data_IF_865668080537
#
_entry.id   IF_865668080537
#
_cell.length_a   1.000
_cell.length_b   1.000
_cell.length_c   1.000
_cell.angle_alpha   90.00
_cell.angle_beta   90.00
_cell.angle_gamma   90.00
#
_symmetry.space_group_name_H-M   'P 1'
#
loop_
_entity.id
_entity.type
_entity.pdbx_description
1 polymer ?
#
# COMPACT_ATOMS: atom_id res chain seq x y z
N UNK A 1 2.25 42.97 -6.49
CA UNK A 1 4.00 42.99 -7.06
C UNK A 1 4.81 42.89 -6.10
N UNK A 2 4.85 41.89 -5.33
CA UNK A 2 5.98 41.46 -4.36
C UNK A 2 5.82 40.37 -4.07
N UNK A 3 6.90 39.48 -4.78
CA UNK A 3 6.64 37.56 -4.56
C UNK A 3 7.78 37.29 -5.18
N UNK A 4 8.71 38.23 -5.44
CA UNK A 4 10.19 37.92 -6.19
C UNK A 4 10.85 37.24 -5.52
N UNK A 5 11.47 37.95 -3.92
CA UNK A 5 12.59 37.65 -3.35
C UNK A 5 12.94 35.95 -2.48
N UNK A 6 11.37 35.63 -2.24
CA UNK A 6 11.44 33.99 -1.72
C UNK A 6 11.73 33.09 -2.38
N UNK A 7 11.48 33.01 -3.72
CA UNK A 7 11.61 32.26 -4.95
C UNK A 7 13.20 32.21 -5.30
N UNK A 8 13.61 33.28 -5.28
CA UNK A 8 15.35 33.16 -5.28
C UNK A 8 16.15 32.60 -4.20
N UNK A 9 15.57 32.86 -3.17
CA UNK A 9 16.39 31.89 -1.87
C UNK A 9 15.59 30.58 -1.70
N UNK A 10 14.87 29.77 -2.61
CA UNK A 10 14.15 29.38 -2.36
C UNK A 10 15.02 28.17 -3.19
N UNK A 11 15.61 28.82 -4.34
CA UNK A 11 16.14 28.11 -6.02
C UNK A 11 17.83 28.09 -5.62
N UNK A 12 18.37 29.43 -4.41
CA UNK A 12 19.83 28.67 -4.14
C UNK A 12 20.10 27.74 -3.08
N UNK A 13 19.19 27.40 -2.29
CA UNK A 13 19.38 26.27 -0.92
C UNK A 13 19.54 25.22 -2.05
N UNK A 14 18.20 25.15 -3.34
CA UNK A 14 17.71 23.40 -3.94
C UNK A 14 18.96 23.27 -4.61
N UNK A 15 19.94 24.47 -5.53
CA UNK A 15 21.07 24.38 -5.96
C UNK A 15 22.38 23.86 -4.82
N UNK A 16 22.71 23.97 -3.46
CA UNK A 16 23.19 23.57 -3.05
C UNK A 16 22.90 22.52 -2.48
N UNK A 17 21.44 22.13 -2.05
CA UNK A 17 21.45 20.63 -1.81
C UNK A 17 21.53 19.36 -2.93
N UNK A 18 21.80 20.06 -4.39
CA UNK A 18 22.27 19.23 -5.72
C UNK A 18 23.72 18.76 -5.28
N UNK A 19 24.53 19.75 -4.96
CA UNK A 19 25.70 19.89 -4.64
C UNK A 19 26.55 18.50 -3.53
N UNK A 20 25.42 18.08 -2.50
CA UNK A 20 25.76 17.47 -1.83
C UNK A 20 25.16 15.95 -1.43
N UNK A 21 24.79 15.61 -2.91
CA UNK A 21 24.09 14.61 -3.23
C UNK A 21 23.12 13.34 -2.79
N UNK A 22 22.59 14.89 -1.86
CA UNK A 22 21.09 14.48 -0.96
C UNK A 22 20.34 13.72 -2.18
N UNK A 23 19.34 12.71 -1.98
CA UNK A 23 18.43 12.03 -2.85
C UNK A 23 17.46 13.38 -3.31
N UNK A 24 16.53 13.42 -4.16
CA UNK A 24 14.96 13.65 -4.26
C UNK A 24 13.96 12.91 -3.03
N UNK A 25 14.18 12.22 -2.47
CA UNK A 25 13.42 11.58 -1.09
C UNK A 25 13.44 12.90 -0.28
N UNK A 26 14.78 13.08 -0.05
CA UNK A 26 15.06 13.74 1.26
C UNK A 26 14.32 15.27 0.89
N UNK A 27 14.26 15.84 0.04
CA UNK A 27 14.26 17.12 -0.34
C UNK A 27 13.23 17.49 -0.34
N UNK A 28 11.57 16.47 -1.02
CA UNK A 28 10.54 16.84 -1.26
C UNK A 28 10.14 16.62 0.34
N UNK A 29 10.72 15.49 1.18
CA UNK A 29 9.98 15.32 2.68
C UNK A 29 10.44 16.83 3.45
N UNK A 30 11.63 17.30 3.19
CA UNK A 30 11.87 19.31 3.78
C UNK A 30 10.86 20.25 3.08
N UNK A 31 10.94 19.87 2.06
CA UNK A 31 9.66 20.89 1.54
C UNK A 31 8.10 20.73 1.93
N UNK A 32 7.85 19.39 2.17
CA UNK A 32 6.84 18.76 2.72
C UNK A 32 6.82 19.35 4.31
N UNK A 33 7.49 19.23 5.08
CA UNK A 33 7.44 19.67 6.57
C UNK A 33 7.51 21.29 6.41
N UNK A 34 8.32 21.97 5.59
CA UNK A 34 7.65 23.52 5.91
C UNK A 34 6.71 23.71 5.41
N UNK A 35 6.06 23.53 4.23
CA UNK A 35 4.80 23.48 3.96
C UNK A 35 3.64 23.59 4.87
N UNK A 36 3.58 22.20 5.42
CA UNK A 36 2.94 22.59 7.10
C UNK A 36 3.26 23.16 8.43
N UNK A 37 4.17 23.18 8.73
CA UNK A 37 4.80 24.28 9.22
C UNK A 37 4.07 26.07 8.75
N UNK A 38 4.37 26.31 7.75
CA UNK A 38 4.17 27.16 7.50
C UNK A 38 2.43 27.67 7.15
N UNK A 39 1.87 26.34 6.73
CA UNK A 39 0.30 26.42 7.58
C UNK A 39 -0.32 26.69 8.50
N UNK A 40 0.04 25.45 9.32
CA UNK A 40 -0.08 25.94 11.14
C UNK A 40 0.38 27.73 11.33
N UNK A 41 1.35 28.02 11.07
CA UNK A 41 1.61 29.45 11.72
C UNK A 41 0.72 30.20 10.80
N UNK A 42 0.05 30.48 9.97
CA UNK A 42 -0.85 30.77 9.61
C UNK A 42 -2.29 31.16 10.31
N UNK A 43 -2.66 30.04 10.69
CA UNK A 43 -3.81 29.92 11.77
C UNK A 43 -3.42 29.93 13.25
N UNK A 44 -2.49 30.06 13.93
CA UNK A 44 -2.23 30.13 15.13
C UNK A 44 -1.74 31.45 15.62
N UNK A 45 -2.98 32.67 16.44
CA UNK A 45 -2.80 33.79 17.13
C UNK A 45 -2.10 33.46 18.49
N UNK A 46 -1.42 32.39 19.10
CA UNK A 46 -0.85 32.07 19.83
C UNK A 46 0.51 32.22 19.59
N UNK A 47 1.66 33.33 20.46
CA UNK A 47 3.27 33.76 20.57
C UNK A 47 3.56 32.25 20.89
N UNK A 48 3.40 31.77 22.20
CA UNK A 48 4.01 30.41 22.74
C UNK A 48 3.63 29.19 22.35
N UNK A 49 3.11 28.86 20.69
CA UNK A 49 3.61 27.92 20.25
C UNK A 49 4.60 28.00 18.88
N UNK A 50 5.34 29.08 18.97
CA UNK A 50 6.48 29.48 18.09
C UNK A 50 7.74 29.07 18.78
N UNK A 51 7.25 29.73 20.16
CA UNK A 51 9.15 29.31 20.87
C UNK A 51 9.37 27.59 20.51
N UNK A 52 8.13 26.61 20.59
CA UNK A 52 8.58 25.65 20.60
C UNK A 52 8.75 24.59 19.22
N UNK A 53 8.05 25.91 18.50
CA UNK A 53 8.74 24.74 16.67
C UNK A 53 10.14 25.82 16.39
N UNK A 54 10.45 26.75 16.87
CA UNK A 54 11.54 26.90 16.47
C UNK A 54 12.92 26.16 17.10
N UNK A 55 12.76 25.48 18.45
CA UNK A 55 13.11 24.77 18.73
C UNK A 55 13.22 23.42 18.46
N UNK A 56 12.50 22.75 17.53
CA UNK A 56 12.51 21.62 16.52
C UNK A 56 13.45 21.54 15.59
N UNK A 57 13.63 22.94 14.77
CA UNK A 57 14.20 23.78 13.37
C UNK A 57 15.53 23.80 13.58
N UNK A 58 16.27 23.94 15.34
CA UNK A 58 17.90 24.02 15.31
C UNK A 58 18.79 23.39 15.38
N UNK A 59 18.18 21.75 15.53
CA UNK A 59 18.89 20.68 16.27
C UNK A 59 18.96 19.48 15.28
N UNK A 60 19.82 19.90 13.56
CA UNK A 60 20.43 18.79 13.34
C UNK A 60 21.23 19.40 12.04
N UNK A 61 22.17 18.91 12.36
CA UNK A 61 23.22 18.01 11.45
C UNK A 61 24.26 17.24 11.91
N UNK A 62 23.78 16.07 13.06
CA UNK A 62 24.82 15.32 13.29
C UNK A 62 24.56 14.09 13.97
N UNK A 63 22.88 13.84 13.90
CA UNK A 63 22.89 12.66 14.26
C UNK A 63 21.72 11.64 13.20
N UNK A 64 22.28 11.49 12.01
CA UNK A 64 21.75 11.11 10.74
C UNK A 64 21.65 9.36 10.92
N UNK A 65 22.78 8.97 11.52
CA UNK A 65 23.16 7.45 11.27
C UNK A 65 22.44 6.85 12.54
N UNK A 66 22.60 7.37 13.80
CA UNK A 66 22.11 6.73 15.08
C UNK A 66 20.62 6.99 15.02
N UNK A 67 20.23 7.79 14.59
CA UNK A 67 18.51 8.07 13.75
C UNK A 67 18.01 6.41 13.31
N UNK A 68 18.55 6.65 12.17
CA UNK A 68 18.51 5.41 11.57
C UNK A 68 18.43 4.22 11.87
N UNK A 69 19.44 3.77 12.63
CA UNK A 69 19.36 2.39 13.32
C UNK A 69 18.01 2.38 14.17
N UNK A 70 18.06 3.09 14.51
CA UNK A 70 16.90 3.54 15.80
C UNK A 70 15.12 3.34 15.18
N UNK A 71 15.09 4.17 13.85
CA UNK A 71 13.71 3.76 13.53
C UNK A 71 13.44 2.28 12.57
N UNK A 72 14.63 1.56 12.31
CA UNK A 72 14.20 -0.23 12.11
C UNK A 72 13.88 -1.07 13.09
N UNK A 73 13.61 -0.64 14.29
CA UNK A 73 13.49 -1.68 15.51
C UNK A 73 12.00 -1.34 15.98
N UNK A 74 11.07 0.11 15.81
CA UNK A 74 10.26 0.36 15.92
C UNK A 74 9.39 0.98 15.45
N UNK A 75 8.68 0.98 14.52
CA UNK A 75 7.70 1.80 13.79
C UNK A 75 6.63 2.00 14.19
N UNK A 76 6.81 3.53 14.97
CA UNK A 76 5.05 3.93 15.30
C UNK A 76 4.21 4.84 13.74
N UNK A 77 3.60 4.25 14.25
CA UNK A 77 2.53 4.45 12.87
C UNK A 77 1.25 4.90 13.43
N UNK A 78 1.35 6.56 12.93
CA UNK A 78 0.01 7.17 13.25
C UNK A 78 -0.90 6.61 13.23
N UNK A 79 -1.52 6.57 13.37
CA UNK A 79 -3.07 6.15 12.87
C UNK A 79 -3.50 4.69 12.93
N UNK A 80 -3.22 3.99 14.01
CA UNK A 80 -3.67 2.50 14.24
C UNK A 80 -4.88 3.05 14.77
N UNK A 81 -5.98 2.14 14.91
CA UNK A 81 -7.19 2.21 15.59
C UNK A 81 -6.96 1.24 17.02
N UNK A 82 -6.00 0.80 17.23
CA UNK A 82 -5.40 0.35 18.55
C UNK A 82 -3.95 0.77 18.90
N UNK A 83 -4.08 1.37 19.89
CA UNK A 83 -2.77 2.13 20.41
C UNK A 83 -1.72 0.70 20.20
N UNK A 84 -0.71 1.64 19.94
CA UNK A 84 1.08 0.49 20.36
C UNK A 84 1.25 0.69 21.83
N UNK A 85 1.51 -0.55 21.89
CA UNK A 85 2.05 -0.63 23.82
C UNK A 85 3.34 -1.59 23.56
N UNK A 86 4.46 -1.25 23.97
CA UNK A 86 5.46 -1.95 24.50
C UNK A 86 6.33 -1.53 25.69
N UNK A 87 7.54 -2.13 26.28
CA UNK A 87 8.28 -1.71 27.13
C UNK A 87 9.44 -1.08 25.89
N UNK A 88 9.80 0.13 26.20
CA UNK A 88 10.98 0.86 25.82
C UNK A 88 11.85 0.68 26.63
N UNK A 89 11.64 1.80 28.07
CA UNK A 89 12.97 1.54 29.46
C UNK A 89 12.04 0.84 30.36
N UNK A 90 13.63 0.51 31.02
CA UNK A 90 13.60 -0.04 32.77
C UNK A 90 14.75 0.74 33.21
N UNK A 91 13.96 1.52 34.28
CA UNK A 91 15.24 2.28 34.86
C UNK A 91 15.61 1.81 36.34
N UNK A 92 16.62 2.12 35.60
CA UNK A 92 17.52 1.63 37.00
C UNK A 92 18.86 2.51 37.52
N UNK A 93 18.40 2.68 38.94
CA UNK A 93 18.67 4.31 39.53
C UNK A 93 20.49 3.90 39.90
N UNK A 94 21.48 4.79 39.26
CA UNK A 94 22.76 4.13 40.05
C UNK A 94 23.28 5.45 40.75
N UNK A 95 24.29 5.61 41.31
CA UNK A 95 25.52 6.70 42.54
C UNK A 95 26.29 7.55 41.00
N UNK A 96 26.79 6.50 40.35
CA UNK A 96 27.68 7.56 39.16
C UNK A 96 27.43 6.51 37.59
N UNK A 97 27.04 7.48 37.10
CA UNK A 97 26.67 7.11 35.65
C UNK A 97 27.86 6.55 34.95
N UNK A 98 28.96 7.08 35.10
CA UNK A 98 30.07 6.92 33.98
C UNK A 98 30.49 5.33 34.83
N UNK A 99 30.90 4.86 36.21
CA UNK A 99 31.15 3.44 36.67
C UNK A 99 30.11 2.72 36.02
N UNK A 100 28.84 2.83 36.34
CA UNK A 100 27.84 1.72 35.64
C UNK A 100 27.85 1.74 34.59
N UNK A 101 27.57 3.04 33.76
CA UNK A 101 28.60 2.71 31.75
C UNK A 101 29.08 2.02 31.87
N UNK A 102 30.46 1.91 32.05
CA UNK A 102 31.43 1.36 31.84
C UNK A 102 30.75 -0.21 32.34
N UNK A 103 30.64 -0.40 33.61
CA UNK A 103 29.89 -1.70 34.26
C UNK A 103 29.25 -2.75 32.67
N UNK A 104 28.20 -1.98 32.26
CA UNK A 104 27.10 -2.79 31.15
C UNK A 104 28.10 -2.79 30.17
N UNK A 105 28.68 -1.93 29.50
CA UNK A 105 29.24 -2.17 28.55
C UNK A 105 30.58 -2.71 28.11
N UNK A 106 31.47 -2.95 29.03
CA UNK A 106 32.66 -3.45 29.01
C UNK A 106 32.36 -4.93 30.26
N UNK A 107 31.53 -4.99 31.35
CA UNK A 107 31.66 -6.24 31.43
C UNK A 107 30.33 -7.11 31.22
N UNK A 108 29.30 -6.91 31.27
CA UNK A 108 27.94 -7.54 30.60
C UNK A 108 28.08 -7.88 29.14
N UNK A 109 28.95 -6.68 28.22
CA UNK A 109 28.94 -6.51 26.88
C UNK A 109 27.79 -6.22 26.24
N UNK A 110 26.81 -5.05 26.68
CA UNK A 110 25.63 -4.24 26.42
C UNK A 110 25.96 -2.99 25.12
N UNK A 111 25.17 -2.76 24.69
CA UNK A 111 25.50 -2.18 23.72
C UNK A 111 25.08 -0.41 24.21
N UNK A 112 25.63 0.41 23.98
CA UNK A 112 25.25 1.65 24.10
C UNK A 112 24.21 2.17 23.26
N UNK A 113 22.99 2.64 23.28
CA UNK A 113 22.05 3.37 22.46
C UNK A 113 21.73 4.67 22.82
N UNK A 114 22.23 5.32 23.80
CA UNK A 114 21.91 6.76 23.65
C UNK A 114 22.91 6.99 25.08
N UNK A 115 23.13 8.28 24.61
CA UNK A 115 24.04 9.18 25.84
C UNK A 115 23.63 10.79 25.22
N UNK A 116 22.54 11.14 26.27
CA UNK A 116 22.39 12.82 26.35
C UNK A 116 22.23 13.96 27.82
N UNK A 117 21.91 14.88 27.56
CA UNK A 117 21.49 15.60 28.20
C UNK A 117 20.34 15.90 28.67
N UNK A 118 18.92 15.69 29.52
CA UNK A 118 17.88 15.78 29.12
C UNK A 118 17.81 17.43 29.54
N UNK A 119 16.56 18.09 28.88
CA UNK A 119 16.40 20.07 29.46
C UNK A 119 16.32 20.10 30.72
N UNK A 120 16.08 18.90 31.37
CA UNK A 120 16.13 19.54 32.77
C UNK A 120 17.53 19.43 33.36
N UNK A 121 18.47 19.11 32.81
CA UNK A 121 20.09 19.41 32.92
C UNK A 121 20.77 18.06 33.43
N UNK A 122 19.84 17.06 33.45
CA UNK A 122 20.28 15.70 34.04
C UNK A 122 20.54 14.91 32.57
N UNK A 123 21.86 13.99 32.98
CA UNK A 123 22.08 12.59 32.07
C UNK A 123 21.05 11.88 31.72
N UNK A 124 21.36 11.01 30.61
CA UNK A 124 20.58 10.34 30.39
C UNK A 124 21.20 9.26 29.98
N UNK A 125 21.73 7.84 29.99
CA UNK A 125 22.39 6.82 29.16
C UNK A 125 21.58 5.16 29.32
N UNK A 126 21.30 5.15 27.66
CA UNK A 126 20.46 3.99 27.83
C UNK A 126 21.35 3.00 27.20
N UNK A 127 21.31 1.72 27.52
CA UNK A 127 21.97 0.16 27.44
C UNK A 127 21.24 -0.20 27.46
N UNK A 128 21.70 -1.74 26.90
CA UNK A 128 20.30 -2.48 26.06
C UNK A 128 21.52 -4.22 25.74
N UNK A 129 20.66 -5.48 26.16
CA UNK A 129 21.63 -6.50 25.79
C UNK A 129 21.79 -6.49 24.41
N UNK A 130 22.78 -7.47 23.32
CA UNK A 130 23.14 -7.83 22.06
C UNK A 130 22.04 -8.00 21.34
N UNK A 131 21.05 -8.66 22.02
CA UNK A 131 19.81 -9.02 21.37
C UNK A 131 18.51 -7.53 20.78
N UNK A 132 18.95 -6.80 21.73
CA UNK A 132 18.13 -5.30 21.47
C UNK A 132 16.46 -5.52 22.16
N UNK A 133 16.27 -6.85 23.29
CA UNK A 133 14.89 -6.68 23.52
C UNK A 133 14.46 -5.76 24.19
N UNK A 134 15.39 -5.17 25.31
CA UNK A 134 14.69 -4.20 25.93
C UNK A 134 15.95 -2.66 26.67
N UNK A 135 15.66 -1.91 27.04
CA UNK A 135 16.87 -0.80 27.01
C UNK A 135 16.54 -0.52 28.36
N UNK A 136 17.76 -0.94 29.68
CA UNK A 136 18.24 -0.33 30.61
C UNK A 136 18.53 1.50 30.83
N UNK A 137 17.40 2.40 31.21
CA UNK A 137 17.82 3.62 31.28
C UNK A 137 18.70 4.26 32.89
N UNK A 138 19.81 3.91 32.44
CA UNK A 138 20.82 4.32 33.90
C UNK A 138 20.41 5.74 34.04
N UNK A 139 20.28 6.37 35.76
CA UNK A 139 19.76 7.37 35.95
C UNK A 139 20.38 7.61 37.46
N UNK A 140 21.12 8.62 37.25
CA UNK A 140 21.60 8.81 38.38
C UNK A 140 20.66 9.75 39.29
N UNK A 141 19.86 9.87 40.44
CA UNK A 141 19.10 10.77 41.17
C UNK A 141 20.05 11.62 41.80
N UNK A 142 19.34 12.74 42.58
CA UNK A 142 19.85 13.48 43.03
C UNK A 142 19.69 13.06 45.03
N UNK A 143 20.95 13.22 45.65
CA UNK A 143 21.04 12.64 46.95
C UNK A 143 19.72 12.75 47.90
N UNK A 144 18.76 13.66 47.72
CA UNK A 144 17.76 14.68 48.36
C UNK A 144 16.76 13.82 47.76
N UNK A 145 16.31 13.18 46.61
CA UNK A 145 15.36 12.58 46.35
C UNK A 145 15.09 11.36 46.49
N UNK A 146 13.72 10.97 46.45
CA UNK A 146 12.63 9.10 46.49
C UNK A 146 13.60 8.97 45.94
N UNK A 147 14.14 8.65 44.83
CA UNK A 147 14.46 7.63 43.70
C UNK A 147 16.13 7.17 44.25
N UNK A 148 16.69 8.07 45.09
CA UNK A 148 17.93 7.77 45.80
C UNK A 148 18.25 6.63 46.72
N UNK A 149 16.81 6.30 47.29
CA UNK A 149 16.77 5.17 48.52
C UNK A 149 16.92 3.87 47.05
N UNK A 150 16.17 4.19 46.05
CA UNK A 150 15.78 2.62 45.52
C UNK A 150 17.18 1.90 44.76
N UNK A 151 18.35 3.11 44.99
CA UNK A 151 19.52 2.32 44.30
C UNK A 151 20.16 0.70 45.18
N UNK A 152 20.75 0.15 44.88
CA UNK A 152 20.89 -0.89 45.29
C UNK A 152 19.76 -2.14 45.94
N UNK A 153 18.43 -1.48 44.97
CA UNK A 153 17.60 -2.90 45.63
C UNK A 153 17.51 -3.85 44.02
N UNK A 154 16.59 -5.03 44.31
CA UNK A 154 16.34 -5.98 43.94
C UNK A 154 15.35 -5.60 42.31
N UNK A 155 15.28 -5.85 41.24
CA UNK A 155 14.55 -5.27 40.36
C UNK A 155 14.06 -6.06 39.63
N UNK A 156 14.01 -7.23 39.86
CA UNK A 156 13.26 -8.29 38.79
C UNK A 156 13.20 -8.48 37.67
N UNK A 157 14.46 -7.63 37.41
CA UNK A 157 14.44 -8.22 35.84
C UNK A 157 15.20 -9.37 35.76
N UNK A 158 14.85 -10.11 35.03
CA UNK A 158 15.48 -11.62 34.35
C UNK A 158 16.30 -11.78 33.16
N UNK A 159 17.57 -11.62 32.85
CA UNK A 159 18.20 -11.76 31.64
C UNK A 159 18.23 -13.34 31.31
N UNK A 160 18.63 -13.55 29.97
CA UNK A 160 18.27 -14.72 29.43
C UNK A 160 19.38 -15.14 28.78
N UNK A 161 19.96 -16.60 28.44
CA UNK A 161 21.00 -16.92 28.00
C UNK A 161 20.76 -18.54 27.47
N UNK A 162 21.39 -18.90 26.64
CA UNK A 162 21.41 -20.56 26.18
C UNK A 162 22.17 -21.06 27.13
N UNK A 163 23.49 -20.58 27.68
CA UNK A 163 24.11 -21.20 28.91
C UNK A 163 24.53 -20.75 29.96
N UNK A 164 23.48 -20.60 31.22
CA UNK A 164 23.94 -20.00 32.09
C UNK A 164 25.21 -20.16 32.84
N UNK A 165 25.65 -21.56 32.77
CA UNK A 165 27.21 -21.92 33.15
C UNK A 165 28.17 -21.08 32.58
N UNK A 166 27.70 -21.36 31.27
CA UNK A 166 29.26 -20.03 29.92
C UNK A 166 29.11 -18.79 30.70
N UNK A 167 27.72 -18.30 30.59
CA UNK A 167 27.69 -16.84 30.60
C UNK A 167 28.23 -16.58 32.44
N UNK A 168 27.85 -16.99 33.32
CA UNK A 168 28.14 -17.00 34.42
C UNK A 168 29.98 -16.95 34.27
N UNK A 169 30.36 -17.92 34.44
CA UNK A 169 32.27 -17.77 33.93
C UNK A 169 32.44 -16.68 33.19
N UNK A 170 32.35 -16.33 31.94
CA UNK A 170 32.56 -14.98 31.38
C UNK A 170 32.17 -14.19 32.42
N UNK A 171 31.21 -13.70 32.62
CA UNK A 171 30.84 -12.50 33.53
C UNK A 171 31.75 -12.31 34.95
N UNK A 172 31.62 -13.65 35.48
CA UNK A 172 32.97 -13.39 37.13
C UNK A 172 34.26 -13.47 36.43
N UNK A 173 35.08 -13.69 35.21
CA UNK A 173 36.08 -13.11 34.42
C UNK A 173 36.24 -11.80 34.44
N UNK A 174 35.47 -11.62 34.24
CA UNK A 174 34.99 -9.89 33.88
C UNK A 174 34.77 -9.37 35.36
N UNK A 175 34.42 -9.64 36.21
CA UNK A 175 34.56 -9.10 37.72
C UNK A 175 33.26 -8.80 37.73
N UNK A 176 32.05 -9.18 37.01
CA UNK A 176 30.77 -9.12 37.87
C UNK A 176 30.54 -9.85 39.23
N UNK A 177 29.95 -9.46 40.17
CA UNK A 177 29.99 -9.97 41.03
C UNK A 177 28.18 -10.76 41.22
N UNK A 178 28.82 -12.00 41.45
CA UNK A 178 27.56 -13.07 41.51
C UNK A 178 27.28 -12.95 43.16
N UNK A 179 25.80 -13.33 42.96
CA UNK A 179 25.15 -13.56 44.61
C UNK A 179 24.86 -14.90 44.81
N UNK A 180 24.36 -15.38 43.38
CA UNK A 180 23.58 -16.65 43.49
C UNK A 180 24.72 -17.16 42.59
N UNK A 181 25.46 -18.63 42.76
CA UNK A 181 26.02 -19.22 41.62
C UNK A 181 25.36 -20.15 40.67
N UNK A 182 25.39 -20.94 39.68
CA UNK A 182 24.51 -21.36 38.61
C UNK A 182 23.76 -22.36 39.37
N UNK A 183 21.92 -22.59 39.91
CA UNK A 183 21.86 -23.52 40.51
C UNK A 183 20.50 -24.09 39.94
N UNK A 184 19.52 -25.02 40.14
CA UNK A 184 18.62 -25.11 39.81
C UNK A 184 17.49 -25.10 40.79
N UNK A 185 16.53 -24.11 40.64
CA UNK A 185 15.83 -24.12 41.39
C UNK A 185 14.84 -25.06 41.25
N UNK A 186 14.12 -24.95 42.37
CA UNK A 186 12.32 -25.87 42.94
C UNK A 186 11.45 -25.47 41.19
N UNK A 187 11.38 -24.43 40.73
CA UNK A 187 10.75 -24.61 39.53
C UNK A 187 11.35 -24.44 38.21
N UNK A 188 12.08 -25.07 38.25
CA UNK A 188 13.06 -25.69 37.45
C UNK A 188 14.13 -24.48 36.66
N UNK A 189 14.61 -25.23 35.33
CA UNK A 189 15.82 -24.18 34.57
C UNK A 189 16.85 -24.46 35.28
N UNK A 190 18.05 -23.57 34.82
CA UNK A 190 19.32 -22.74 35.30
C UNK A 190 18.86 -21.51 35.96
N UNK A 191 19.68 -21.02 37.10
CA UNK A 191 19.49 -19.65 37.34
C UNK A 191 20.63 -19.44 37.96
N UNK A 192 20.95 -17.55 38.02
CA UNK A 192 21.94 -17.16 39.01
C UNK A 192 21.84 -15.70 39.40
N UNK A 193 22.10 -15.36 39.73
CA UNK A 193 21.93 -14.33 41.01
C UNK A 193 23.11 -12.85 40.83
N UNK A 194 23.25 -11.71 40.27
CA UNK A 194 24.49 -11.10 40.09
C UNK A 194 24.06 -9.23 40.64
N UNK A 195 24.87 -8.81 40.63
CA UNK A 195 24.56 -7.53 41.21
C UNK A 195 25.52 -6.07 40.34
N UNK A 196 25.09 -5.51 40.39
CA UNK A 196 25.79 -4.32 39.01
C UNK A 196 26.76 -3.28 40.72
N UNK A 197 27.49 -2.59 39.92
CA UNK A 197 28.80 -1.44 40.76
C UNK A 197 27.77 -0.92 42.49
N UNK A 198 26.78 -0.38 41.76
CA UNK A 198 25.37 0.07 43.07
C UNK A 198 24.64 -1.13 44.14
N UNK A 199 24.97 -2.23 43.46
CA UNK A 199 24.07 -3.24 44.07
C UNK A 199 22.82 -3.55 43.57
N UNK A 200 22.72 -2.90 42.85
CA UNK A 200 20.64 -3.34 42.29
C UNK A 200 21.50 -5.12 41.69
N UNK A 201 20.63 -5.77 41.83
CA UNK A 201 20.40 -7.39 41.62
C UNK A 201 19.52 -7.42 40.58
N UNK A 202 20.13 -8.38 39.89
CA UNK A 202 19.34 -8.86 38.82
C UNK A 202 19.37 -10.15 38.42
N UNK A 203 18.15 -10.80 37.74
CA UNK A 203 18.47 -12.78 37.72
C UNK A 203 19.14 -13.06 36.14
N UNK A 204 19.79 -14.05 35.83
CA UNK A 204 20.22 -14.73 35.29
C UNK A 204 19.82 -15.83 34.59
N UNK A 205 19.18 -16.44 34.03
CA UNK A 205 18.42 -17.83 33.56
C UNK A 205 18.20 -18.12 32.26
N UNK A 206 18.71 -20.12 32.34
CA UNK A 206 18.75 -20.65 30.65
C UNK A 206 17.50 -20.62 30.58
N UNK A 207 17.64 -20.98 29.22
CA UNK A 207 16.28 -21.41 28.56
C UNK A 207 15.97 -22.66 29.01
N UNK A 208 15.02 -22.98 29.48
CA UNK A 208 13.86 -24.57 29.36
C UNK A 208 13.74 -24.73 27.91
N UNK A 209 13.30 -26.01 27.82
CA UNK A 209 12.64 -26.66 26.96
C UNK A 209 11.10 -26.06 26.47
N UNK A 210 10.61 -25.71 27.20
CA UNK A 210 9.14 -24.84 27.28
C UNK A 210 9.53 -23.25 27.03
N UNK A 211 10.41 -22.52 27.07
CA UNK A 211 10.74 -21.44 26.71
C UNK A 211 10.95 -21.12 25.70
N UNK A 212 12.73 -22.14 25.60
CA UNK A 212 13.05 -22.40 23.72
C UNK A 212 11.40 -22.70 22.61
N UNK A 213 10.78 -23.59 23.15
CA UNK A 213 9.82 -23.47 22.43
C UNK A 213 8.95 -22.62 22.46
N UNK A 214 8.47 -21.34 22.92
CA UNK A 214 7.72 -20.74 22.98
C UNK A 214 8.63 -18.94 22.01
N UNK A 215 10.10 -19.53 22.25
CA UNK A 215 10.44 -18.22 21.78
C UNK A 215 10.67 -18.60 20.14
N UNK A 216 10.85 -19.72 19.57
CA UNK A 216 10.74 -19.82 18.09
C UNK A 216 9.18 -20.27 18.08
N UNK A 217 8.26 -20.11 18.45
CA UNK A 217 6.87 -19.78 17.66
C UNK A 217 6.90 -18.53 17.68
N UNK A 218 7.57 -17.64 18.36
CA UNK A 218 7.34 -15.98 18.68
C UNK A 218 7.98 -15.62 17.39
N UNK A 219 9.19 -16.06 17.24
CA UNK A 219 10.02 -15.68 15.72
C UNK A 219 8.90 -16.27 14.03
N UNK A 220 8.86 -17.71 14.60
CA UNK A 220 8.34 -18.13 13.54
C UNK A 220 6.60 -17.02 12.96
N UNK A 221 6.20 -16.61 13.96
CA UNK A 221 5.53 -15.73 14.10
C UNK A 221 5.74 -14.53 13.58
N UNK A 222 6.76 -13.67 13.88
CA UNK A 222 6.98 -12.34 13.91
C UNK A 222 8.13 -12.82 12.30
N UNK A 223 8.12 -13.24 11.85
CA UNK A 223 8.93 -13.89 10.15
C UNK A 223 7.85 -13.80 9.45
N UNK A 224 5.94 -14.88 9.71
CA UNK A 224 5.28 -14.87 9.37
C UNK A 224 4.61 -13.53 8.73
N UNK A 225 4.62 -12.94 9.98
CA UNK A 225 3.86 -11.48 9.68
C UNK A 225 4.65 -10.20 8.77
N UNK A 226 6.06 -10.66 8.70
CA UNK A 226 6.86 -9.88 7.88
C UNK A 226 6.63 -10.38 6.73
N UNK A 227 6.86 -11.03 6.47
CA UNK A 227 6.57 -12.23 4.89
C UNK A 227 4.91 -11.49 4.40
N UNK A 228 3.53 -11.71 5.54
CA UNK A 228 2.37 -11.44 4.81
C UNK A 228 2.75 -9.71 4.68
N UNK A 229 3.08 -9.25 5.64
CA UNK A 229 3.25 -7.40 5.08
C UNK A 229 4.08 -7.02 3.78
N UNK A 230 5.17 -7.89 3.61
CA UNK A 230 5.99 -7.73 2.26
C UNK A 230 5.46 -8.18 1.15
N UNK A 231 4.52 -9.15 0.89
CA UNK A 231 3.50 -9.38 0.29
C UNK A 231 2.27 -8.28 -0.26
N UNK A 232 1.61 -8.08 1.24
CA UNK A 232 1.00 -7.02 0.89
C UNK A 232 1.58 -5.63 0.07
N UNK A 233 2.20 -5.18 0.34
CA UNK A 233 3.01 -3.99 -0.57
C UNK A 233 3.61 -4.46 -1.34
N UNK A 234 4.07 -5.71 -1.79
CA UNK A 234 4.27 -5.77 -3.40
C UNK A 234 3.28 -5.65 -4.17
N UNK A 235 2.10 -6.35 -3.94
CA UNK A 235 1.01 -6.25 -4.40
C UNK A 235 0.16 -4.52 -4.38
N UNK A 236 0.09 -3.90 -3.25
CA UNK A 236 0.12 -2.78 -3.30
C UNK A 236 0.18 -1.79 -4.58
N UNK A 237 1.66 -2.20 -4.61
CA UNK A 237 2.77 -1.31 -5.93
C UNK A 237 2.24 -2.29 -7.37
N UNK A 238 1.98 -3.65 -7.79
CA UNK A 238 1.15 -4.23 -8.75
C UNK A 238 0.01 -3.50 -9.24
N UNK A 239 -1.03 -2.85 -7.92
CA UNK A 239 -2.32 -2.20 -8.24
C UNK A 239 -2.33 -1.14 -8.56
N UNK A 240 -1.17 -0.07 -8.27
CA UNK A 240 -1.00 1.15 -8.73
C UNK A 240 -0.16 1.19 -9.93
N UNK A 241 0.28 0.17 -10.73
CA UNK A 241 0.63 -0.36 -11.76
C UNK A 241 0.21 -0.71 -12.51
N UNK A 242 -0.86 -1.25 -11.98
CA UNK A 242 -2.21 -1.47 -13.07
C UNK A 242 -2.89 -0.77 -13.23
N UNK A 243 -3.06 -0.34 -12.52
CA UNK A 243 -4.35 1.49 -12.63
C UNK A 243 -3.95 2.43 -13.35
N UNK A 244 -2.27 2.33 -14.00
CA UNK A 244 -1.89 2.87 -14.79
C UNK A 244 -1.79 2.61 -16.30
N UNK A 245 -2.54 1.13 -16.20
CA UNK A 245 -2.92 0.74 -17.69
C UNK A 245 -4.49 0.92 -18.00
N UNK A 246 -5.11 1.69 -17.22
CA UNK A 246 -6.16 1.99 -17.77
C UNK A 246 -6.22 3.81 -18.30
N UNK A 247 -7.36 3.74 -18.63
CA UNK A 247 -7.41 5.22 -19.84
C UNK A 247 -6.69 6.29 -18.20
N UNK A 248 -5.29 7.13 -19.20
CA UNK A 248 -5.54 8.07 -18.36
C UNK A 248 -6.28 9.64 -19.41
N UNK A 249 -5.88 9.73 -20.41
CA UNK A 249 -6.48 10.56 -21.63
C UNK A 249 -7.82 10.25 -22.10
N UNK A 250 -8.80 10.98 -22.23
CA UNK A 250 -9.88 10.46 -23.07
C UNK A 250 -10.13 11.03 -24.43
N UNK A 251 -10.00 10.97 -25.35
CA UNK A 251 -10.39 11.58 -26.81
C UNK A 251 -11.66 12.74 -26.14
N UNK A 252 -11.58 13.43 -26.52
CA UNK A 252 -12.77 14.81 -27.32
C UNK A 252 -13.22 14.29 -28.38
N UNK A 253 -14.72 14.25 -28.23
CA UNK A 253 -15.26 13.96 -29.53
C UNK A 253 -16.39 15.03 -28.96
N UNK A 254 -17.41 15.33 -30.35
CA UNK A 254 -18.31 16.37 -30.11
C UNK A 254 -19.83 15.84 -29.87
N UNK A 255 -19.86 14.54 -30.59
CA UNK A 255 -21.09 14.36 -30.40
C UNK A 255 -21.44 12.92 -30.01
N UNK A 256 -20.24 12.23 -28.32
CA UNK A 256 -20.64 11.49 -27.71
C UNK A 256 -19.79 11.80 -26.51
N UNK A 257 -20.84 11.47 -25.25
CA UNK A 257 -19.86 11.85 -24.11
C UNK A 257 -19.63 10.31 -23.02
N UNK A 258 -18.77 9.96 -22.77
CA UNK A 258 -18.71 8.50 -22.07
C UNK A 258 -17.61 8.79 -20.96
N UNK A 259 -17.80 7.67 -20.12
CA UNK A 259 -16.74 7.42 -19.14
C UNK A 259 -16.69 5.98 -19.04
N UNK A 260 -16.10 5.41 -17.98
CA UNK A 260 -15.43 4.19 -17.93
C UNK A 260 -15.11 3.70 -16.10
N UNK A 261 -15.06 2.61 -15.69
CA UNK A 261 -14.70 2.31 -14.52
C UNK A 261 -14.57 0.68 -14.35
N UNK A 262 -13.45 0.50 -13.57
CA UNK A 262 -13.41 -0.92 -13.44
C UNK A 262 -12.96 -1.05 -11.63
N UNK A 263 -13.43 -1.27 -10.88
CA UNK A 263 -13.79 -1.88 -9.47
C UNK A 263 -12.69 -3.42 -9.02
N UNK A 264 -11.68 -3.68 -8.79
CA UNK A 264 -11.10 -5.17 -8.69
C UNK A 264 -11.49 -5.30 -7.30
N UNK A 265 -11.92 -6.92 -7.45
CA UNK A 265 -12.75 -7.33 -6.14
C UNK A 265 -11.15 -7.76 -5.61
N UNK A 266 -9.98 -8.12 -6.42
CA UNK A 266 -8.97 -7.78 -5.30
C UNK A 266 -8.04 -7.14 -5.47
N UNK A 267 -6.66 -7.29 -5.01
CA UNK A 267 -5.62 -6.08 -5.19
C UNK A 267 -5.56 -6.01 -6.92
N UNK A 268 -5.42 -6.44 -7.52
CA UNK A 268 -5.09 -6.80 -9.20
C UNK A 268 -6.36 -7.68 -9.41
N UNK A 269 -6.80 -7.54 -10.82
CA UNK A 269 -7.81 -8.09 -11.62
C UNK A 269 -7.67 -8.55 -13.08
N UNK A 270 -8.16 -9.54 -13.84
CA UNK A 270 -8.43 -9.77 -15.21
C UNK A 270 -9.12 -8.66 -15.93
N UNK A 271 -10.16 -7.85 -15.52
CA UNK A 271 -11.31 -6.97 -16.06
C UNK A 271 -10.11 -5.36 -16.85
N UNK A 272 -10.22 -5.67 -17.81
CA UNK A 272 -10.01 -4.43 -18.47
C UNK A 272 -10.55 -3.45 -19.48
N UNK A 273 -10.91 -2.14 -19.18
CA UNK A 273 -11.13 -1.42 -20.28
C UNK A 273 -10.42 -0.13 -20.89
N UNK A 274 -10.52 0.04 -22.00
CA UNK A 274 -10.28 1.37 -22.60
C UNK A 274 -10.34 2.14 -23.81
N UNK A 275 -9.95 3.56 -23.54
CA UNK A 275 -10.49 4.47 -24.97
C UNK A 275 -9.48 4.71 -25.60
N UNK A 276 -9.70 4.09 -27.03
CA UNK A 276 -8.31 4.08 -28.22
C UNK A 276 -8.64 5.52 -28.70
N UNK A 277 -7.60 6.40 -29.41
CA UNK A 277 -7.67 6.76 -30.16
C UNK A 277 -7.76 6.29 -31.50
N UNK A 278 -8.29 6.19 -32.83
CA UNK A 278 -8.73 5.69 -33.70
C UNK A 278 -8.28 6.85 -34.95
N UNK A 279 -7.85 7.96 -34.75
CA UNK A 279 -7.67 8.85 -35.65
C UNK A 279 -8.74 9.82 -35.34
N UNK A 280 -8.69 11.14 -35.58
CA UNK A 280 -9.60 12.18 -36.00
C UNK A 280 -10.85 12.25 -36.24
N UNK A 281 -12.03 12.50 -34.90
CA UNK A 281 -12.84 12.01 -34.55
C UNK A 281 -13.39 10.73 -34.67
N UNK A 282 -12.18 9.44 -34.36
CA UNK A 282 -12.79 7.92 -34.35
C UNK A 282 -12.42 7.78 -32.79
N UNK A 283 -13.09 6.93 -31.76
CA UNK A 283 -13.13 6.74 -30.93
C UNK A 283 -12.98 5.09 -30.67
N UNK A 284 -12.18 3.95 -30.26
CA UNK A 284 -12.70 3.23 -29.51
C UNK A 284 -12.66 2.60 -28.67
N UNK A 285 -13.95 2.16 -28.41
CA UNK A 285 -14.18 1.68 -26.93
C UNK A 285 -14.30 0.12 -26.42
N UNK A 286 -13.58 -0.19 -25.39
CA UNK A 286 -13.20 -1.70 -25.03
C UNK A 286 -13.15 -2.11 -23.71
N UNK A 287 -14.17 -2.92 -24.09
CA UNK A 287 -13.87 -4.26 -22.42
C UNK A 287 -13.69 -5.02 -22.72
N UNK A 288 -13.20 -6.01 -21.78
CA UNK A 288 -12.75 -7.01 -21.55
C UNK A 288 -12.61 -7.83 -20.61
N UNK A 289 -12.17 -9.31 -20.48
CA UNK A 289 -12.36 -9.82 -19.17
C UNK A 289 -11.22 -11.18 -19.71
N UNK A 290 -10.16 -11.21 -18.99
CA UNK A 290 -9.18 -12.67 -18.81
C UNK A 290 -9.50 -13.09 -18.01
N UNK A 291 -9.51 -14.41 -18.37
CA UNK A 291 -9.86 -15.78 -17.63
C UNK A 291 -8.85 -15.99 -16.25
N UNK A 292 -9.36 -16.14 -15.58
CA UNK A 292 -8.64 -16.78 -14.14
C UNK A 292 -8.70 -15.47 -12.93
N UNK A 293 -8.07 -15.46 -11.97
CA UNK A 293 -7.87 -14.38 -11.04
C UNK A 293 -6.47 -13.71 -10.21
N UNK A 294 -6.24 -12.71 -9.99
CA UNK A 294 -5.46 -12.33 -9.34
C UNK A 294 -4.24 -12.00 -10.57
N UNK A 295 -3.20 -12.23 -9.87
CA UNK A 295 -2.20 -11.68 -10.52
C UNK A 295 -1.87 -12.47 -12.34
N UNK A 296 -1.82 -13.53 -12.04
CA UNK A 296 -2.00 -14.38 -13.76
C UNK A 296 -2.66 -14.00 -14.83
N UNK A 297 -4.08 -13.30 -14.11
CA UNK A 297 -5.32 -12.97 -14.86
C UNK A 297 -4.05 -11.21 -15.32
N UNK A 298 -4.26 -10.79 -13.80
CA UNK A 298 -3.73 -9.03 -14.19
C UNK A 298 -2.56 -9.11 -15.27
N UNK A 299 -1.51 -9.82 -15.08
CA UNK A 299 -0.37 -9.64 -16.13
C UNK A 299 -0.61 -10.03 -17.33
N UNK A 300 -1.89 -11.13 -18.38
CA UNK A 300 -2.13 -11.15 -19.44
C UNK A 300 -3.33 -10.05 -19.58
N UNK A 301 -3.88 -9.18 -19.01
CA UNK A 301 -4.65 -8.39 -18.94
C UNK A 301 -3.54 -6.97 -20.09
N UNK A 302 -3.07 -6.82 -18.60
CA UNK A 302 -1.72 -5.99 -19.66
C UNK A 302 -0.96 -6.48 -20.52
N UNK A 303 -0.59 -7.43 -21.07
CA UNK A 303 -0.33 -8.21 -22.27
C UNK A 303 -1.38 -7.61 -23.35
N UNK A 304 -2.70 -8.23 -23.09
CA UNK A 304 -4.24 -7.90 -23.78
C UNK A 304 -3.31 -6.44 -24.21
N UNK A 305 -3.60 -5.74 -23.36
CA UNK A 305 -3.89 -3.57 -22.90
C UNK A 305 -2.60 -3.60 -24.35
N UNK A 306 -1.73 -3.90 -24.08
CA UNK A 306 -0.09 -3.38 -24.90
C UNK A 306 -0.80 -3.98 -26.21
N UNK A 307 -0.94 -5.17 -26.54
CA UNK A 307 -1.43 -5.45 -27.65
C UNK A 307 -2.16 -5.05 -28.28
N UNK A 308 -3.34 -4.59 -27.99
CA UNK A 308 -4.75 -3.28 -28.58
C UNK A 308 -4.00 -2.01 -29.19
N UNK A 309 -3.28 -1.65 -27.55
CA UNK A 309 -2.31 -0.50 -28.17
C UNK A 309 -1.62 -0.26 -29.29
N UNK A 310 -0.94 -1.26 -29.44
CA UNK A 310 0.05 -1.16 -30.47
C UNK A 310 -0.45 -1.26 -31.77
N UNK A 311 -1.17 -2.29 -31.72
CA UNK A 311 -1.89 -2.94 -32.73
C UNK A 311 -2.87 -1.82 -33.17
N UNK A 312 -3.87 -1.14 -32.99
CA UNK A 312 -4.55 0.44 -32.80
C UNK A 312 -3.82 1.34 -33.70
N UNK A 313 -2.69 1.59 -33.15
CA UNK A 313 -1.48 2.43 -34.03
C UNK A 313 -1.40 2.19 -35.39
N UNK A 314 -1.59 0.69 -35.94
CA UNK A 314 -0.89 0.52 -37.04
C UNK A 314 -2.20 -0.02 -37.93
N UNK A 315 -3.37 -0.36 -37.17
CA UNK A 315 -4.39 -1.43 -38.41
C UNK A 315 -5.67 -0.35 -37.81
N UNK A 316 -5.96 1.05 -37.40
CA UNK A 316 -7.04 1.44 -37.49
C UNK A 316 -8.09 1.71 -38.03
N UNK A 317 -7.92 1.64 -39.34
CA UNK A 317 -9.31 1.01 -40.19
C UNK A 317 -9.73 -0.05 -40.41
N UNK A 318 -8.97 -0.96 -39.88
CA UNK A 318 -9.23 -2.67 -40.15
C UNK A 318 -9.25 -3.25 -38.83
N UNK A 319 -9.92 -3.04 -37.84
CA UNK A 319 -10.41 -3.56 -36.60
C UNK A 319 -10.53 -5.20 -37.00
N UNK A 320 -10.75 -5.90 -37.84
CA UNK A 320 -10.56 -7.31 -37.96
C UNK A 320 -9.39 -7.75 -38.00
N UNK A 321 -8.50 -6.80 -38.63
CA UNK A 321 -6.83 -6.98 -38.89
C UNK A 321 -6.27 -6.84 -37.66
N UNK A 322 -6.94 -5.72 -36.85
CA UNK A 322 -6.38 -5.67 -35.28
C UNK A 322 -6.43 -6.92 -34.66
N UNK A 323 -8.11 -7.13 -34.21
CA UNK A 323 -8.06 -7.74 -33.92
C UNK A 323 -7.96 -9.87 -33.81
N UNK A 324 -7.08 -9.88 -34.97
CA UNK A 324 -6.20 -10.88 -35.63
C UNK A 324 -5.01 -10.76 -35.32
N UNK A 325 -4.38 -9.93 -35.09
CA UNK A 325 -3.05 -9.66 -34.41
C UNK A 325 -3.47 -9.70 -33.27
N UNK A 326 -3.90 -9.21 -32.33
CA UNK A 326 -4.07 -9.01 -30.77
C UNK A 326 -4.30 -10.56 -30.57
N UNK A 327 -5.29 -11.07 -31.01
CA UNK A 327 -5.42 -12.97 -30.89
C UNK A 327 -4.26 -13.49 -31.11
N UNK A 328 -3.56 -13.36 -32.08
CA UNK A 328 -2.35 -13.94 -32.00
C UNK A 328 -1.43 -13.95 -31.47
N UNK A 329 -1.00 -12.58 -31.01
CA UNK A 329 -0.38 -12.21 -29.86
C UNK A 329 -0.66 -12.77 -28.72
N UNK A 330 -1.76 -12.41 -28.40
CA UNK A 330 -2.52 -13.18 -26.81
C UNK A 330 -1.97 -14.73 -26.85
N UNK A 331 -2.41 -15.22 -28.28
CA UNK A 331 -2.30 -16.67 -27.73
C UNK A 331 -1.11 -17.54 -27.48
N UNK A 332 0.12 -16.92 -28.89
CA UNK A 332 1.99 -16.93 -28.29
C UNK A 332 2.47 -16.94 -27.15
N UNK A 333 1.63 -15.56 -26.24
CA UNK A 333 2.05 -15.79 -24.73
C UNK A 333 1.61 -16.65 -23.96
N UNK A 334 0.14 -17.29 -24.54
CA UNK A 334 -0.76 -17.86 -23.54
C UNK A 334 -0.38 -19.26 -23.62
N UNK A 335 -0.50 -19.57 -24.86
CA UNK A 335 -0.63 -21.05 -25.53
C UNK A 335 -2.47 -21.68 -25.33
N UNK A 336 -2.57 -22.72 -24.76
CA UNK A 336 -3.63 -23.57 -24.64
C UNK A 336 -4.17 -22.72 -23.01
N UNK A 337 -4.07 -22.39 -22.39
CA UNK A 337 -4.23 -22.07 -20.59
C UNK A 337 -5.02 -20.90 -20.31
N UNK A 338 -5.04 -19.80 -21.08
CA UNK A 338 -5.91 -18.59 -20.97
C UNK A 338 -6.40 -17.97 -22.32
N UNK A 339 -8.00 -17.46 -22.22
CA UNK A 339 -8.38 -16.70 -23.11
C UNK A 339 -9.24 -15.19 -22.38
N UNK A 340 -9.26 -14.80 -23.20
CA UNK A 340 -10.28 -13.36 -22.89
C UNK A 340 -11.25 -13.03 -23.94
N UNK A 341 -12.26 -12.89 -22.98
CA UNK A 341 -13.41 -11.99 -23.43
C UNK A 341 -13.56 -10.87 -24.22
N UNK A 342 -13.96 -10.36 -25.29
CA UNK A 342 -13.75 -8.73 -25.28
C UNK A 342 -14.64 -8.44 -26.58
N UNK A 343 -15.05 -6.87 -26.08
CA UNK A 343 -16.16 -6.25 -27.25
C UNK A 343 -15.17 -5.10 -27.35
N UNK A 344 -14.89 -4.82 -28.53
CA UNK A 344 -14.42 -3.82 -29.54
C UNK A 344 -15.62 -2.73 -30.26
N UNK A 345 -15.75 -1.49 -29.63
CA UNK A 345 -16.99 -0.92 -30.77
C UNK A 345 -16.05 0.20 -30.82
N UNK A 346 -16.31 0.67 -32.13
CA UNK A 346 -15.29 1.88 -33.00
C UNK A 346 -16.89 2.75 -33.70
N UNK A 347 -16.41 3.81 -32.82
CA UNK A 347 -17.17 5.37 -32.95
C UNK A 347 -16.47 6.05 -33.97
N UNK A 348 -17.49 6.39 -35.24
CA UNK A 348 -16.80 7.33 -36.61
C UNK A 348 -17.75 8.74 -36.20
N UNK A 349 -17.38 9.76 -35.69
CA UNK A 349 -18.13 11.24 -35.43
C UNK A 349 -18.56 11.64 -36.67
N UNK A 350 -17.29 11.59 -37.68
CA UNK A 350 -17.36 12.26 -38.84
C UNK A 350 -18.24 11.55 -40.16
N UNK A 351 -18.82 9.92 -39.49
CA UNK A 351 -19.52 9.27 -40.57
C UNK A 351 -20.85 9.04 -39.60
N UNK A 352 -21.36 9.36 -38.47
CA UNK A 352 -22.40 8.86 -37.70
C UNK A 352 -22.20 7.50 -37.70
N UNK A 353 -21.17 6.80 -37.52
CA UNK A 353 -20.92 4.86 -37.50
C UNK A 353 -20.38 4.55 -36.15
N UNK A 354 -21.92 3.56 -35.73
CA UNK A 354 -20.63 2.56 -34.76
C UNK A 354 -20.63 1.21 -35.10
N UNK A 355 -19.52 0.90 -35.40
CA UNK A 355 -18.98 -0.49 -35.64
C UNK A 355 -19.18 -1.52 -34.42
N UNK A 356 -18.79 -2.36 -34.38
CA UNK A 356 -18.83 -2.93 -33.38
C UNK A 356 -17.79 -5.24 -33.55
N UNK A 357 -17.12 -5.47 -32.96
CA UNK A 357 -16.74 -7.01 -33.01
C UNK A 357 -17.03 -7.22 -31.48
N UNK A 358 -17.66 -8.09 -30.94
CA UNK A 358 -17.55 -9.16 -29.69
C UNK A 358 -17.36 -10.31 -29.80
N UNK A 359 -16.11 -10.56 -29.08
CA UNK A 359 -14.86 -11.87 -29.33
C UNK A 359 -15.71 -12.23 -27.75
N UNK A 360 -17.01 -12.82 -27.92
CA UNK A 360 -17.23 -14.05 -26.51
C UNK A 360 -17.51 -13.46 -25.66
N UNK A 361 -17.77 -11.65 -25.52
CA UNK A 361 -17.76 -11.05 -24.54
C UNK A 361 -19.41 -11.15 -24.06
N UNK A 362 -19.95 -10.51 -22.74
CA UNK A 362 -21.63 -9.95 -22.60
C UNK A 362 -21.86 -8.89 -23.76
N UNK A 363 -23.36 -9.58 -24.10
CA UNK A 363 -23.85 -9.02 -25.21
C UNK A 363 -23.55 -6.89 -24.59
N UNK A 364 -23.18 -5.58 -25.07
CA UNK A 364 -23.30 -4.81 -25.21
C UNK A 364 -24.59 -4.20 -25.39
N UNK A 365 -25.52 -3.53 -24.40
CA UNK A 365 -26.76 -2.93 -24.53
C UNK A 365 -26.79 -1.57 -24.78
N UNK A 366 -27.73 -1.34 -26.01
CA UNK A 366 -27.46 -0.05 -26.35
C UNK A 366 -29.15 0.50 -26.06
N UNK A 367 -29.78 1.28 -25.36
CA UNK A 367 -31.00 1.71 -24.83
C UNK A 367 -31.21 2.80 -25.41
N UNK A 368 -32.11 2.78 -26.16
CA UNK A 368 -32.69 3.23 -27.38
C UNK A 368 -33.46 4.40 -26.41
N UNK A 369 -33.48 5.82 -26.94
CA UNK A 369 -34.14 6.82 -26.33
C UNK A 369 -35.85 6.58 -26.28
N UNK A 370 -36.21 5.76 -26.66
CA UNK A 370 -37.99 5.35 -26.74
C UNK A 370 -37.99 4.03 -25.77
N UNK A 371 -36.98 4.04 -25.23
CA UNK A 371 -36.47 2.60 -23.99
C UNK A 371 -36.65 1.19 -24.14
N UNK A 372 -36.38 0.89 -25.59
CA UNK A 372 -36.32 -0.28 -26.18
C UNK A 372 -34.84 -0.36 -26.62
N UNK A 373 -34.52 -1.27 -26.13
CA UNK A 373 -32.57 -2.27 -25.96
C UNK A 373 -32.30 -3.03 -27.29
N UNK A 374 -31.55 -2.55 -27.68
CA UNK A 374 -30.77 -3.50 -28.97
C UNK A 374 -29.38 -4.01 -28.22
N UNK A 375 -28.97 -5.00 -28.56
CA UNK A 375 -27.98 -6.22 -27.99
C UNK A 375 -26.37 -6.15 -29.28
N UNK A 376 -25.34 -5.73 -28.60
CA UNK A 376 -24.70 -6.14 -29.33
C UNK A 376 -23.82 -7.16 -29.48
N UNK A 377 -24.54 -8.37 -29.84
CA UNK A 377 -24.16 -9.91 -29.68
C UNK A 377 -22.82 -10.15 -30.19
N UNK A 378 -22.37 -11.17 -29.68
CA UNK A 378 -21.18 -11.79 -30.40
C UNK A 378 -21.26 -12.00 -31.66
N UNK A 379 -20.31 -11.75 -31.95
CA UNK A 379 -19.60 -11.75 -33.28
C UNK A 379 -18.36 -12.59 -33.64
N UNK A 380 -17.74 -13.13 -32.79
CA UNK A 380 -16.52 -14.56 -33.10
C UNK A 380 -16.53 -14.65 -31.62
N UNK A 381 -15.85 -16.09 -31.54
CA UNK A 381 -15.41 -17.01 -30.45
C UNK A 381 -13.98 -15.89 -29.57
N UNK A 382 -14.04 -16.34 -28.45
CA UNK A 382 -13.12 -15.70 -27.70
C UNK A 382 -11.82 -15.70 -27.52
N UNK A 383 -10.71 -14.59 -27.37
CA UNK A 383 -9.27 -14.14 -27.63
C UNK A 383 -8.54 -15.37 -27.21
N UNK A 384 -7.39 -15.70 -27.62
CA UNK A 384 -6.50 -16.55 -26.95
C UNK A 384 -6.94 -18.02 -27.39
N UNK A 385 -8.14 -18.55 -27.70
CA UNK A 385 -8.67 -19.88 -27.79
C UNK A 385 -8.13 -20.49 -29.19
N UNK A 386 -8.12 -20.14 -30.34
CA UNK A 386 -7.00 -20.61 -31.16
C UNK A 386 -6.88 -19.91 -31.67
N UNK A 387 -5.25 -20.47 -32.31
CA UNK A 387 -4.38 -19.39 -32.81
C UNK A 387 -4.92 -19.09 -34.50
N UNK A 388 -5.61 -19.83 -35.44
CA UNK A 388 -6.10 -19.48 -36.27
C UNK A 388 -7.49 -19.32 -35.76
N UNK A 389 -7.78 -17.46 -35.99
CA UNK A 389 -8.82 -17.15 -35.64
C UNK A 389 -9.98 -15.87 -36.68
N UNK A 390 -10.65 -15.69 -36.67
CA UNK A 390 -11.62 -15.02 -37.34
C UNK A 390 -12.44 -14.18 -36.69
N UNK A 391 -12.79 -12.87 -37.16
CA UNK A 391 -14.42 -12.35 -36.67
C UNK A 391 -14.78 -10.99 -37.80
N UNK A 392 -16.03 -11.31 -37.48
CA UNK A 392 -16.64 -10.14 -38.32
C UNK A 392 -17.21 -8.94 -37.85
N UNK A 393 -17.25 -7.84 -37.88
CA UNK A 393 -17.71 -6.96 -38.07
C UNK A 393 -19.07 -6.62 -38.28
N UNK A 394 -19.99 -5.76 -37.15
CA UNK A 394 -21.25 -5.95 -37.41
C UNK A 394 -21.07 -4.19 -36.85
N UNK A 395 -22.19 -3.54 -38.18
CA UNK A 395 -22.88 -2.50 -37.69
C UNK A 395 -24.03 -2.11 -36.94
N UNK A 396 -23.80 -0.89 -36.21
CA UNK A 396 -25.11 -0.79 -34.92
C UNK A 396 -25.71 0.37 -35.63
N UNK A 397 -26.14 0.74 -35.89
CA UNK A 397 -27.71 1.88 -35.98
C UNK A 397 -27.76 2.34 -34.08
N UNK A 398 -27.74 3.97 -34.10
CA UNK A 398 -28.03 4.50 -32.75
C UNK A 398 -28.77 6.04 -33.41
N UNK A 399 -28.96 6.27 -32.09
CA UNK A 399 -29.62 8.16 -32.69
C UNK A 399 -29.32 8.74 -31.12
N UNK A 400 -29.28 9.89 -31.79
CA UNK A 400 -29.07 10.97 -30.21
C UNK A 400 -30.23 11.01 -29.10
N UNK A 401 -29.74 10.53 -27.72
CA UNK A 401 -30.62 10.26 -26.85
C UNK A 401 -30.18 8.60 -26.41
N UNK A 402 -29.52 7.62 -27.41
CA UNK A 402 -29.68 6.73 -27.12
C UNK A 402 -28.01 6.46 -26.19
N UNK A 403 -28.25 5.34 -25.09
CA UNK A 403 -26.99 5.07 -24.48
C UNK A 403 -26.49 3.21 -24.60
N UNK A 404 -25.24 3.38 -24.53
CA UNK A 404 -24.56 2.10 -25.06
C UNK A 404 -23.91 2.00 -23.39
N UNK A 405 -24.40 0.77 -23.34
CA UNK A 405 -23.57 0.36 -21.77
C UNK A 405 -23.01 -0.73 -22.10
N UNK A 406 -21.86 -1.23 -22.21
CA UNK A 406 -20.82 -2.20 -21.97
C UNK A 406 -20.30 -2.53 -20.23
N UNK A 407 -20.12 -4.40 -19.88
CA UNK A 407 -20.21 -4.32 -19.02
C UNK A 407 -19.37 -5.90 -18.51
N UNK A 408 -19.03 -5.51 -17.03
CA UNK A 408 -18.10 -7.46 -17.48
C UNK A 408 -19.39 -8.37 -16.38
N UNK A 409 -19.20 -9.24 -16.02
CA UNK A 409 -20.26 -10.41 -15.10
C UNK A 409 -20.42 -9.90 -14.14
N UNK A 410 -19.48 -9.11 -13.16
CA UNK A 410 -19.14 -8.89 -11.94
C UNK A 410 -20.57 -7.64 -11.69
N UNK A 411 -21.27 -7.15 -12.82
CA UNK A 411 -22.03 -5.98 -12.19
C UNK A 411 -23.34 -7.14 -12.18
N UNK A 412 -23.90 -8.32 -13.24
CA UNK A 412 -24.64 -9.35 -13.47
C UNK A 412 -25.07 -10.48 -12.51
N UNK A 413 -23.50 -10.83 -11.76
CA UNK A 413 -23.66 -12.16 -11.23
C UNK A 413 -23.75 -11.53 -9.33
N UNK A 414 -23.69 -10.28 -9.24
CA UNK A 414 -23.57 -9.58 -7.90
C UNK A 414 -24.89 -10.36 -7.33
N UNK A 415 -24.98 -10.80 -6.15
CA UNK A 415 -25.72 -11.76 -5.51
C UNK A 415 -26.17 -11.08 -4.11
N UNK A 416 -27.44 -11.20 -3.83
CA UNK A 416 -28.11 -10.49 -2.64
C UNK A 416 -28.27 -11.59 -1.80
N UNK A 417 -28.53 -11.63 -0.66
CA UNK A 417 -28.75 -12.35 0.82
C UNK A 417 -29.55 -13.79 0.27
N UNK A 418 -30.54 -13.54 -0.65
CA UNK A 418 -30.77 -14.92 -1.13
C UNK A 418 -30.77 -15.71 -2.11
N UNK A 419 -29.48 -15.23 -2.69
CA UNK A 419 -28.81 -16.00 -3.87
C UNK A 419 -29.19 -15.38 -4.84
N UNK A 420 -29.92 -14.13 -5.22
CA UNK A 420 -30.69 -14.16 -6.39
C UNK A 420 -29.21 -13.29 -7.12
N UNK A 421 -29.42 -13.14 -8.18
CA UNK A 421 -28.56 -12.13 -8.89
C UNK A 421 -28.73 -11.16 -9.74
N UNK A 422 -28.11 -9.92 -9.47
CA UNK A 422 -28.50 -8.35 -10.10
C UNK A 422 -29.19 -8.39 -11.48
N UNK A 423 -28.03 -9.38 -12.46
CA UNK A 423 -28.68 -9.31 -13.33
C UNK A 423 -28.81 -8.08 -14.73
N UNK A 424 -28.94 -8.75 -15.84
CA UNK A 424 -29.09 -7.48 -16.92
C UNK A 424 -30.58 -7.17 -16.60
N UNK A 425 -31.20 -7.22 -16.52
CA UNK A 425 -32.78 -6.43 -15.73
C UNK A 425 -32.58 -5.47 -14.93
N UNK A 426 -31.88 -5.51 -13.37
CA UNK A 426 -31.76 -4.13 -12.84
C UNK A 426 -30.85 -3.34 -13.39
N UNK A 427 -29.80 -3.87 -13.88
CA UNK A 427 -28.76 -2.46 -14.75
C UNK A 427 -29.49 -1.59 -16.35
N UNK A 428 -30.49 -2.55 -16.90
CA UNK A 428 -31.53 -2.24 -17.87
C UNK A 428 -32.59 -0.88 -17.07
N UNK A 429 -32.75 -1.46 -15.72
CA UNK A 429 -33.77 -0.64 -15.03
C UNK A 429 -33.03 0.70 -14.82
N UNK A 430 -31.82 0.49 -14.38
CA UNK A 430 -30.59 1.78 -13.37
C UNK A 430 -30.53 2.21 -14.73
N UNK A 431 -30.10 1.78 -16.06
CA UNK A 431 -29.68 2.89 -17.07
C UNK A 431 -30.85 3.51 -17.60
N UNK A 432 -31.68 3.17 -17.82
CA UNK A 432 -33.27 3.74 -18.32
C UNK A 432 -33.72 5.02 -17.23
N UNK A 433 -33.65 4.44 -15.79
CA UNK A 433 -33.80 5.56 -14.80
C UNK A 433 -32.76 7.02 -14.06
N UNK A 434 -31.71 6.25 -15.02
CA UNK A 434 -30.37 7.65 -14.56
C UNK A 434 -30.17 8.42 -15.86
N UNK A 435 -30.72 7.56 -17.01
CA UNK A 435 -30.22 8.33 -18.22
C UNK A 435 -29.95 9.33 -18.63
N UNK A 436 -30.52 10.49 -17.55
CA UNK A 436 -30.82 11.83 -18.07
C UNK A 436 -28.95 12.40 -17.15
N UNK A 437 -28.30 11.90 -16.16
CA UNK A 437 -27.42 11.84 -15.29
C UNK A 437 -26.26 11.88 -16.97
N UNK A 438 -25.33 12.78 -16.46
CA UNK A 438 -23.89 12.93 -17.21
C UNK A 438 -22.98 11.37 -16.97
N UNK A 439 -22.57 10.82 -17.67
CA UNK A 439 -21.86 8.98 -17.95
C UNK A 439 -20.90 9.10 -17.14
N UNK A 440 -19.99 9.74 -16.24
CA UNK A 440 -19.60 9.26 -14.61
C UNK A 440 -20.53 9.25 -14.20
N UNK A 441 -21.76 10.28 -13.66
CA UNK A 441 -22.95 9.69 -12.34
C UNK A 441 -23.55 8.54 -12.66
N UNK A 442 -24.03 8.29 -14.00
CA UNK A 442 -24.67 7.13 -14.58
C UNK A 442 -24.06 6.09 -14.14
N UNK A 443 -22.50 6.20 -14.05
CA UNK A 443 -21.92 4.53 -13.69
C UNK A 443 -21.52 4.80 -12.51
N UNK A 444 -21.74 5.99 -11.89
CA UNK A 444 -21.75 5.88 -10.11
C UNK A 444 -23.22 5.51 -9.68
N UNK A 445 -23.97 5.57 -10.48
CA UNK A 445 -25.59 5.29 -9.65
C UNK A 445 -25.49 3.62 -10.04
N UNK A 446 -24.95 2.97 -11.02
CA UNK A 446 -25.27 1.74 -11.43
C UNK A 446 -24.49 1.23 -10.40
N UNK A 447 -22.71 0.86 -10.33
CA UNK A 447 -22.06 0.67 -9.29
C UNK A 447 -22.41 0.82 -7.86
N UNK A 448 -22.98 2.04 -7.36
CA UNK A 448 -24.22 1.98 -6.04
C UNK A 448 -25.22 0.84 -6.28
N UNK A 449 -25.80 0.71 -6.91
CA UNK A 449 -26.92 0.05 -7.23
C UNK A 449 -26.68 -1.52 -7.04
N UNK A 450 -25.38 -1.90 -7.85
CA UNK A 450 -24.79 -2.94 -7.58
C UNK A 450 -24.02 -3.18 -5.86
N UNK A 451 -23.67 -2.44 -5.44
CA UNK A 451 -23.21 -2.20 -3.97
C UNK A 451 -24.32 -2.63 -2.79
N UNK A 452 -24.97 -1.72 -3.07
CA UNK A 452 -26.68 -2.02 -2.67
C UNK A 452 -27.22 -3.36 -2.70
N UNK A 453 -26.89 -3.98 -3.52
CA UNK A 453 -27.57 -5.45 -4.05
C UNK A 453 -26.89 -6.24 -3.05
N UNK A 454 -25.82 -6.61 -3.01
CA UNK A 454 -24.45 -7.64 -3.28
C UNK A 454 -24.67 -7.40 -1.27
N UNK A 455 -24.84 -8.58 -0.79
CA UNK A 455 -25.09 -8.97 0.76
C UNK A 455 -23.41 -9.28 0.97
N UNK A 456 -22.48 -9.84 0.14
CA UNK A 456 -21.34 -10.38 0.47
C UNK A 456 -19.82 -9.19 -0.05
N UNK A 457 -18.87 -9.54 0.33
CA UNK A 457 -17.66 -9.17 -0.40
C UNK A 457 -17.28 -9.23 -1.63
N UNK A 458 -17.53 -8.08 -2.34
CA UNK A 458 -17.07 -8.24 -3.80
C UNK A 458 -16.37 -9.54 -4.53
N UNK A 459 -16.90 -10.49 -5.42
CA UNK A 459 -16.68 -11.59 -5.75
C UNK A 459 -15.77 -11.79 -6.59
N UNK A 460 -16.07 -10.50 -7.91
CA UNK A 460 -15.40 -10.66 -9.10
C UNK A 460 -15.36 -9.07 -9.86
N UNK A 461 -14.55 -8.26 -10.51
CA UNK A 461 -14.81 -7.28 -11.01
C UNK A 461 -15.22 -6.37 -11.19
N UNK A 462 -15.72 -5.42 -10.83
CA UNK A 462 -16.88 -4.84 -11.34
C UNK A 462 -16.23 -3.60 -12.54
N UNK A 463 -16.75 -4.08 -13.96
CA UNK A 463 -15.94 -2.91 -14.99
C UNK A 463 -17.54 -2.77 -15.90
N UNK A 464 -17.09 -1.23 -16.40
CA UNK A 464 -18.55 -0.69 -17.64
C UNK A 464 -17.45 0.25 -17.91
N UNK A 465 -18.43 0.73 -19.29
CA UNK A 465 -18.47 1.77 -20.25
C UNK A 465 -19.91 2.40 -20.45
N UNK A 466 -19.86 3.17 -20.25
CA UNK A 466 -21.60 4.10 -20.85
C UNK A 466 -20.84 5.82 -22.21
N UNK A 467 -21.79 5.24 -22.79
CA UNK A 467 -21.64 6.28 -23.69
C UNK A 467 -23.06 6.61 -24.21
N UNK A 468 -23.13 8.01 -24.24
CA UNK A 468 -24.75 8.87 -24.90
C UNK A 468 -24.11 8.98 -25.73
N UNK A 469 -25.10 8.69 -27.37
CA UNK A 469 -25.17 9.87 -28.15
C UNK A 469 -25.78 11.34 -28.28
N UNK A 470 -25.26 12.53 -28.99
CA UNK A 470 -25.33 13.49 -28.72
C UNK A 470 -26.02 13.96 -30.22
N UNK A 471 -26.78 15.01 -30.14
CA UNK A 471 -27.21 15.81 -31.65
C UNK A 471 -25.72 16.25 -32.15
N UNK A 472 -25.45 16.36 -33.44
CA UNK A 472 -24.17 17.54 -33.76
C UNK A 472 -24.50 18.71 -33.52
N UNK A 473 -24.33 19.35 -33.04
CA UNK A 473 -24.40 20.87 -32.77
C UNK A 473 -23.53 21.90 -33.95
#
# INVERSE_FOLDING_TARGET
>A
MRVLPTLRIIRCEIDQLHQTGVSWCKIAITLATQREATRAMRRSRSKRLISILIGFAIITPMASDAFLSWSNRTVLRPGREEPYLSIQDIVVFVRDLDVSKRFYLEQLGFELITEQRLPTGERWIEVAPPDGSANLALVEPKPDAPEYKLIGGYRWVLFMTEDVHAKYKEWSERGVRFTTAPETPGWGGTYARFEDPDGNAFGLEGFDEVRQSLELRRQAHAEKLESERRTAQEMDIARQVQARLFPQIQPELKTVEYAGICLQARQVGGDYFDFLNLGPQRLGLIIGDVSGKGIAAALLMANLQASLRSQSALAFDQPEVLLRSVNRLFYDNTGDSAYASLLFADYDEAAGRLRYVNCGHLSGLLVRSDGRVDRLDSTSTLLGLFREWNCSMREQEFSPGDVLALYTDGITEASNEQGEEFGERYLIESLQQHRHLPCQALLTAIVDGVRRFNFQEQHDDITAIVAKFKVSS
#
